data_IF_879150514982
#
_entry.id   IF_879150514982
#
_cell.length_a   1.000
_cell.length_b   1.000
_cell.length_c   1.000
_cell.angle_alpha   90.00
_cell.angle_beta   90.00
_cell.angle_gamma   90.00
#
_symmetry.space_group_name_H-M   'P 1'
#
loop_
_entity.id
_entity.type
_entity.pdbx_description
1 polymer ?
#
# COMPACT_ATOMS: atom_id res chain seq x y z
N UNK A 1 6.85 -8.52 -1.59
CA UNK A 1 7.56 -7.83 -2.19
C UNK A 1 6.43 -6.92 -4.41
N UNK A 2 6.17 -5.96 -3.42
CA UNK A 2 5.13 -5.11 -5.16
C UNK A 2 4.86 -3.92 -5.17
N UNK A 3 4.36 -3.07 -6.30
CA UNK A 3 4.07 -2.08 -6.20
C UNK A 3 5.32 -0.89 -6.58
N UNK A 4 5.33 0.29 -5.84
CA UNK A 4 6.22 1.16 -6.23
C UNK A 4 8.03 0.65 -5.92
N UNK A 5 7.80 -0.58 -4.55
CA UNK A 5 8.97 -0.61 -4.22
C UNK A 5 9.63 -1.98 -5.18
N UNK A 6 8.78 -2.74 -5.58
CA UNK A 6 9.52 -3.50 -7.09
C UNK A 6 9.34 -2.65 -7.91
N UNK A 7 9.08 -1.64 -8.40
CA UNK A 7 9.39 -0.26 -9.35
C UNK A 7 10.90 0.11 -9.26
N UNK A 8 11.09 0.11 -8.09
CA UNK A 8 12.74 1.10 -8.00
C UNK A 8 13.22 0.02 -7.49
N UNK A 9 13.27 -1.11 -7.01
CA UNK A 9 14.21 -2.44 -7.16
C UNK A 9 14.69 -2.70 -8.54
N UNK A 10 13.77 -2.85 -9.53
CA UNK A 10 13.93 -3.22 -10.82
C UNK A 10 14.34 -2.22 -11.42
N UNK A 11 14.42 -0.61 -11.20
CA UNK A 11 15.41 0.54 -11.74
C UNK A 11 16.90 0.53 -10.84
N UNK A 12 16.74 0.45 -9.92
CA UNK A 12 18.17 0.04 -9.37
C UNK A 12 18.19 1.10 -8.25
N UNK A 13 17.19 1.97 -8.03
CA UNK A 13 16.89 2.76 -6.88
C UNK A 13 17.26 2.22 -5.79
N UNK A 14 16.51 0.91 -5.22
CA UNK A 14 16.48 0.56 -3.85
C UNK A 14 17.17 -1.15 -4.34
N UNK A 15 18.53 -1.43 -3.08
CA UNK A 15 19.25 -2.76 -3.71
C UNK A 15 18.47 -3.65 -2.54
N UNK A 16 18.17 -5.05 -3.16
CA UNK A 16 17.49 -6.14 -2.27
C UNK A 16 18.59 -6.44 -1.29
N UNK A 17 19.35 -5.48 -0.57
CA UNK A 17 20.39 -5.65 0.18
C UNK A 17 20.07 -4.52 1.26
N UNK A 18 18.88 -3.48 0.72
CA UNK A 18 18.00 -2.34 1.61
C UNK A 18 17.65 -3.05 2.44
N UNK A 19 16.44 -4.00 2.06
CA UNK A 19 15.46 -4.31 2.02
C UNK A 19 15.44 -5.84 3.14
N UNK A 20 16.93 -6.31 3.38
CA UNK A 20 17.04 -7.17 4.40
C UNK A 20 17.74 -8.23 3.57
N UNK A 21 17.58 -8.74 1.97
CA UNK A 21 17.73 -9.85 1.87
C UNK A 21 20.01 -10.03 1.15
N UNK A 22 19.62 -11.26 1.37
CA UNK A 22 21.59 -11.45 1.17
C UNK A 22 22.15 -10.93 -0.18
N UNK A 23 23.09 -10.25 0.09
CA UNK A 23 24.28 -9.84 -1.21
C UNK A 23 24.22 -10.87 -1.84
N UNK A 24 23.81 -10.06 -3.58
CA UNK A 24 23.45 -10.70 -4.87
C UNK A 24 22.24 -11.51 -5.09
N UNK A 25 21.93 -10.88 -4.15
CA UNK A 25 19.91 -11.80 -4.24
C UNK A 25 18.93 -10.90 -5.38
N UNK A 26 18.66 -11.71 -6.05
CA UNK A 26 17.77 -11.30 -7.11
C UNK A 26 16.39 -10.71 -6.73
N UNK A 27 15.71 -10.14 -5.93
CA UNK A 27 14.14 -9.82 -5.66
C UNK A 27 13.14 -9.80 -6.30
N UNK A 28 12.21 -10.78 -6.48
CA UNK A 28 11.33 -10.91 -7.72
C UNK A 28 9.90 -10.20 -7.12
N UNK A 29 9.06 -9.66 -7.59
CA UNK A 29 7.84 -9.46 -8.07
C UNK A 29 7.24 -11.01 -7.20
N UNK A 30 6.39 -10.35 -5.83
CA UNK A 30 5.63 -11.22 -5.20
C UNK A 30 6.63 -11.95 -4.05
N UNK A 31 7.69 -11.59 -3.90
CA UNK A 31 8.91 -12.43 -2.68
C UNK A 31 8.58 -11.99 -1.67
N UNK A 32 8.40 -12.22 -0.66
CA UNK A 32 8.27 -11.79 0.80
C UNK A 32 9.72 -11.26 0.94
N UNK A 33 9.27 -10.34 2.10
CA UNK A 33 10.44 -9.79 2.66
C UNK A 33 11.08 -10.15 3.60
N UNK A 34 12.64 -10.72 3.77
CA UNK A 34 13.02 -10.81 5.00
C UNK A 34 12.34 -10.09 6.15
N UNK A 35 11.98 -8.86 6.36
CA UNK A 35 11.73 -7.80 7.46
C UNK A 35 10.84 -7.30 6.69
N UNK A 36 9.68 -6.60 7.20
CA UNK A 36 8.62 -5.76 7.52
C UNK A 36 9.62 -4.30 6.60
N UNK A 37 9.34 -3.45 5.30
CA UNK A 37 10.33 -2.41 5.28
C UNK A 37 9.03 -1.35 5.32
N UNK A 38 9.44 -0.34 5.84
CA UNK A 38 8.92 1.01 6.79
C UNK A 38 9.71 2.16 5.66
N UNK A 39 8.66 2.65 4.59
CA UNK A 39 8.32 3.97 4.26
C UNK A 39 7.67 5.18 5.08
N UNK A 40 7.93 6.18 4.64
CA UNK A 40 7.75 7.57 5.42
C UNK A 40 7.16 7.96 4.46
N UNK A 41 6.20 8.99 4.00
CA UNK A 41 5.74 9.86 2.63
C UNK A 41 5.53 11.27 3.33
N UNK A 42 5.62 12.45 3.12
CA UNK A 42 4.72 13.25 3.22
C UNK A 42 3.32 13.70 3.09
N UNK A 43 2.42 14.03 3.71
CA UNK A 43 1.04 14.24 3.46
C UNK A 43 0.60 15.93 3.32
N UNK A 44 -0.56 16.15 2.93
CA UNK A 44 -0.53 17.66 2.45
C UNK A 44 -0.18 18.56 0.91
N UNK A 45 1.13 17.90 0.73
CA UNK A 45 1.56 18.24 -0.53
C UNK A 45 0.48 17.74 -1.82
N UNK A 46 0.62 18.05 -2.90
CA UNK A 46 0.04 18.11 -4.12
C UNK A 46 0.99 16.62 -4.57
N UNK A 47 1.23 15.79 -3.96
CA UNK A 47 1.58 14.93 -4.70
C UNK A 47 2.43 14.10 -3.48
N UNK A 48 2.52 13.39 -2.79
CA UNK A 48 3.72 12.35 -1.46
C UNK A 48 4.95 11.54 -2.23
N UNK A 49 5.58 12.39 -1.55
CA UNK A 49 7.00 11.98 -1.75
C UNK A 49 7.73 11.13 -0.68
N UNK A 50 8.70 10.37 -0.91
CA UNK A 50 9.04 9.49 0.31
C UNK A 50 9.99 10.64 0.98
N UNK A 51 10.46 10.00 2.05
CA UNK A 51 11.06 10.74 2.70
C UNK A 51 12.53 9.64 3.49
N UNK A 52 13.58 10.25 3.67
CA UNK A 52 14.55 9.89 4.26
C UNK A 52 13.90 10.50 5.92
N UNK A 53 14.72 9.40 7.15
CA UNK A 53 14.66 9.62 8.55
C UNK A 53 14.69 11.10 8.77
N UNK A 54 15.66 11.80 8.65
CA UNK A 54 16.26 13.24 9.04
C UNK A 54 15.27 14.20 8.34
N UNK A 55 14.74 14.45 7.15
CA UNK A 55 13.34 15.05 6.47
C UNK A 55 12.03 14.87 7.20
N UNK A 56 12.09 13.37 7.51
CA UNK A 56 10.97 12.76 8.72
C UNK A 56 10.37 13.37 9.84
N UNK A 57 11.37 13.66 10.65
CA UNK A 57 12.03 14.28 12.10
C UNK A 57 11.73 15.40 11.87
N UNK A 58 12.49 16.04 10.74
CA UNK A 58 12.60 17.51 10.27
C UNK A 58 10.79 18.40 10.17
N UNK A 59 10.49 17.75 9.40
CA UNK A 59 8.45 18.15 8.67
C UNK A 59 8.24 17.56 9.54
N UNK A 60 7.96 16.42 10.23
CA UNK A 60 6.61 15.84 11.30
C UNK A 60 7.05 17.07 12.59
N UNK A 61 8.34 17.03 13.00
CA UNK A 61 8.56 17.64 14.32
C UNK A 61 8.28 16.66 15.63
N UNK A 62 8.81 15.70 14.80
CA UNK A 62 8.64 14.05 16.16
C UNK A 62 10.51 13.99 16.04
N UNK A 63 10.25 13.74 18.05
CA UNK A 63 11.46 13.35 18.23
C UNK A 63 11.96 11.64 17.96
N UNK A 64 13.37 11.58 18.16
CA UNK A 64 13.92 10.22 17.36
C UNK A 64 12.92 8.92 18.38
N UNK A 65 12.39 9.36 19.65
CA UNK A 65 11.95 7.87 20.55
C UNK A 65 10.82 8.03 19.89
N UNK A 66 9.70 9.28 20.15
CA UNK A 66 8.47 9.67 18.74
C UNK A 66 8.23 8.92 18.08
N UNK A 67 9.38 8.78 17.09
CA UNK A 67 9.38 8.21 15.68
C UNK A 67 9.59 6.67 15.94
N UNK A 68 10.34 6.31 16.79
CA UNK A 68 10.41 4.55 17.15
C UNK A 68 9.25 4.10 17.42
N UNK A 69 8.21 4.83 18.44
CA UNK A 69 7.24 4.56 18.98
C UNK A 69 6.02 4.82 17.95
N UNK A 70 6.06 5.10 16.51
CA UNK A 70 5.42 5.37 15.81
C UNK A 70 5.65 3.90 15.24
N UNK A 71 6.90 3.78 14.58
CA UNK A 71 6.92 2.50 14.14
C UNK A 71 6.77 1.51 14.05
N UNK A 72 6.90 1.09 15.68
CA UNK A 72 6.89 0.42 16.08
C UNK A 72 4.65 -0.30 16.27
N UNK A 73 4.35 0.88 16.16
CA UNK A 73 2.45 1.03 16.30
C UNK A 73 2.30 0.08 14.77
N UNK A 74 2.77 1.01 13.94
CA UNK A 74 2.87 1.08 12.42
C UNK A 74 3.02 -0.99 12.67
N UNK A 75 3.85 -1.12 12.72
CA UNK A 75 4.55 -2.56 12.57
C UNK A 75 3.37 -3.75 13.38
N UNK A 76 3.61 -3.09 14.56
CA UNK A 76 2.42 -3.79 15.23
C UNK A 76 0.59 -4.25 14.73
N UNK A 77 0.19 -3.24 13.83
CA UNK A 77 -0.96 -3.35 12.99
C UNK A 77 -0.70 -4.09 12.00
N UNK A 78 0.46 -4.08 11.31
CA UNK A 78 0.69 -4.78 10.19
C UNK A 78 0.59 -6.53 10.09
N UNK A 79 1.53 -6.52 11.19
CA UNK A 79 1.36 -8.16 11.97
C UNK A 79 0.06 -8.46 12.58
N UNK A 80 -0.77 -7.72 13.27
CA UNK A 80 -1.85 -7.70 13.60
C UNK A 80 -3.07 -8.16 12.48
N UNK A 81 -2.64 -7.41 11.23
CA UNK A 81 -3.71 -7.77 9.99
C UNK A 81 -3.21 -8.73 9.23
N UNK A 82 -1.91 -9.02 9.20
CA UNK A 82 -1.71 -9.99 8.40
C UNK A 82 -2.49 -11.97 9.33
N UNK A 83 -1.77 -11.64 10.47
CA UNK A 83 -2.54 -12.59 11.20
C UNK A 83 -3.95 -13.16 11.45
N UNK A 84 -4.64 -11.99 10.79
CA UNK A 84 -5.89 -11.98 11.22
C UNK A 84 -6.84 -12.40 9.82
N UNK A 85 -6.17 -12.01 8.61
CA UNK A 85 -6.76 -12.64 7.05
C UNK A 85 -5.89 -14.01 6.77
N UNK A 86 -5.18 -14.07 7.73
CA UNK A 86 -4.35 -15.70 6.59
C UNK A 86 -4.94 -16.65 6.56
N UNK A 87 -5.67 -16.55 8.24
CA UNK A 87 -6.40 -17.93 8.26
C UNK A 87 -7.94 -17.72 7.52
N UNK A 88 -8.14 -16.86 6.79
CA UNK A 88 -9.23 -16.20 5.65
C UNK A 88 -8.77 -16.73 4.20
N UNK A 89 -7.85 -17.13 3.58
CA UNK A 89 -7.23 -17.12 2.56
C UNK A 89 -6.97 -15.81 1.89
N UNK A 90 -6.35 -15.31 2.95
CA UNK A 90 -5.79 -13.38 2.19
C UNK A 90 -4.32 -13.64 2.33
N UNK A 91 -3.43 -12.44 1.74
CA UNK A 91 -1.98 -12.65 2.05
C UNK A 91 -1.88 -10.93 2.15
N UNK A 92 -2.07 -10.22 3.27
CA UNK A 92 -1.77 -8.37 3.17
C UNK A 92 -0.03 -8.58 2.84
N UNK A 93 -0.48 -7.38 1.60
CA UNK A 93 0.99 -7.35 1.00
C UNK A 93 1.57 -6.15 1.27
N UNK A 94 1.28 -5.19 1.96
CA UNK A 94 1.31 -3.85 2.10
C UNK A 94 0.16 -3.14 2.56
N UNK A 95 0.61 -1.73 3.49
CA UNK A 95 -0.63 -0.78 3.44
C UNK A 95 -0.23 0.58 4.38
N UNK A 96 -1.10 1.29 4.34
CA UNK A 96 -0.78 3.05 4.75
C UNK A 96 -1.20 3.07 6.09
N UNK A 97 -0.30 3.45 6.86
CA UNK A 97 -1.16 3.58 8.18
C UNK A 97 -0.99 5.38 8.58
N UNK A 98 -1.69 6.26 8.98
CA UNK A 98 -1.69 7.44 9.76
C UNK A 98 -2.06 7.41 10.89
N UNK A 99 -1.03 8.56 11.46
CA UNK A 99 -1.09 8.55 12.89
C UNK A 99 -1.06 9.97 12.73
N UNK A 100 -1.71 10.67 14.62
CA UNK A 100 -1.32 11.64 14.91
C UNK A 100 -1.29 11.90 16.49
N UNK A 101 -1.13 12.80 17.13
CA UNK A 101 -1.32 13.02 18.54
C UNK A 101 -2.04 13.45 19.01
N UNK A 102 -2.27 12.99 19.96
CA UNK A 102 -3.92 13.88 20.93
C UNK A 102 -3.38 15.07 21.71
N UNK A 103 -4.45 15.92 22.21
CA UNK A 103 -4.12 16.49 23.24
C UNK A 103 -2.73 16.31 24.07
N UNK A 104 -2.92 15.35 24.77
CA UNK A 104 -1.58 14.14 26.04
C UNK A 104 -0.29 14.09 24.67
N UNK A 105 -0.03 14.51 24.09
CA UNK A 105 0.79 14.21 22.73
C UNK A 105 1.21 12.74 22.95
N UNK A 106 -0.18 12.06 23.05
CA UNK A 106 -0.24 10.26 22.99
C UNK A 106 -0.23 10.20 21.31
N UNK A 107 0.36 9.01 20.73
CA UNK A 107 0.04 8.89 19.45
C UNK A 107 -0.97 7.81 19.17
N UNK A 108 -1.88 8.48 18.59
CA UNK A 108 -3.29 8.07 18.01
C UNK A 108 -3.38 7.52 16.63
N UNK A 109 -3.54 6.06 16.13
CA UNK A 109 -4.13 6.13 15.19
C UNK A 109 -5.10 6.98 14.61
N UNK A 110 -4.98 7.67 13.39
CA UNK A 110 -5.97 8.06 12.58
C UNK A 110 -6.37 7.42 11.21
N UNK A 111 -7.46 7.95 10.38
CA UNK A 111 -7.83 7.35 9.23
C UNK A 111 -8.20 5.94 9.30
N UNK A 112 -8.47 5.17 7.96
CA UNK A 112 -8.60 3.80 8.53
C UNK A 112 -7.58 2.86 8.11
N UNK A 113 -7.35 1.42 8.53
CA UNK A 113 -6.38 0.61 7.94
C UNK A 113 -7.60 -0.59 7.45
N UNK A 114 -6.73 -1.68 7.15
CA UNK A 114 -7.37 -3.44 6.75
C UNK A 114 -8.49 -2.93 6.35
N UNK A 115 -8.40 -1.68 5.07
CA UNK A 115 -9.47 -1.67 3.70
C UNK A 115 -8.54 -2.06 2.38
N UNK A 116 -9.88 -2.55 1.77
CA UNK A 116 -9.35 -1.92 0.05
C UNK A 116 -8.90 -0.87 -0.78
N UNK A 117 -8.94 0.17 0.38
CA UNK A 117 -8.16 1.76 -0.43
C UNK A 117 -6.82 1.80 0.09
N UNK A 118 -6.85 1.47 1.72
CA UNK A 118 -5.12 1.77 1.99
C UNK A 118 -4.11 0.39 2.26
N UNK A 119 -4.72 -0.31 2.01
CA UNK A 119 -4.13 -2.03 2.26
C UNK A 119 -4.62 -3.01 0.80
N UNK A 120 -3.19 -3.58 0.31
CA UNK A 120 -3.35 -4.33 -0.51
C UNK A 120 -3.31 -5.83 -0.19
N UNK A 121 -4.11 -6.22 -0.75
CA UNK A 121 -4.32 -8.18 -0.22
C UNK A 121 -4.44 -8.71 -1.35
N UNK A 122 -4.04 -10.07 -1.33
CA UNK A 122 -3.79 -11.10 -2.50
C UNK A 122 -4.72 -12.25 -2.35
N UNK A 123 -5.51 -12.75 -2.95
CA UNK A 123 -5.62 -14.60 -2.90
C UNK A 123 -4.28 -15.16 -2.88
N UNK A 124 -4.43 -15.82 -1.50
CA UNK A 124 -3.80 -16.86 -0.94
C UNK A 124 -3.38 -17.87 -1.87
N UNK A 125 -4.92 -18.31 -2.35
CA UNK A 125 -4.48 -19.62 -3.51
C UNK A 125 -4.39 -18.96 -4.68
N UNK A 126 -4.44 -18.42 -5.23
CA UNK A 126 -3.86 -17.68 -6.48
C UNK A 126 -2.13 -17.63 -6.48
N UNK A 127 -2.00 -16.85 -5.14
CA UNK A 127 -0.67 -16.85 -5.42
C UNK A 127 -0.05 -18.45 -4.95
N UNK A 128 -0.30 -18.90 -4.57
CA UNK A 128 0.48 -20.39 -4.23
C UNK A 128 0.67 -21.14 -5.62
N UNK A 129 -0.21 -20.37 -6.72
CA UNK A 129 -0.13 -20.79 -7.83
C UNK A 129 0.67 -20.21 -9.30
N UNK A 130 1.65 -19.18 -8.46
CA UNK A 130 2.19 -18.07 -8.70
C UNK A 130 1.39 -16.69 -9.55
N UNK A 131 0.03 -17.00 -9.35
CA UNK A 131 -1.01 -15.80 -9.33
C UNK A 131 -0.67 -14.41 -8.94
N UNK A 132 -0.82 -13.73 -8.89
CA UNK A 132 -0.74 -12.26 -8.07
C UNK A 132 -2.55 -11.45 -8.65
N UNK A 133 -3.09 -11.92 -7.58
CA UNK A 133 -4.70 -11.56 -7.26
C UNK A 133 -4.86 -10.32 -6.07
N UNK A 134 -4.87 -9.07 -7.15
CA UNK A 134 -5.50 -8.04 -6.27
C UNK A 134 -6.92 -8.09 -5.66
N UNK A 135 -7.09 -7.94 -4.68
CA UNK A 135 -8.37 -7.80 -3.99
C UNK A 135 -8.28 -6.46 -3.23
N UNK A 136 -7.86 -5.75 -3.63
CA UNK A 136 -8.03 -3.87 -3.58
C UNK A 136 -8.10 -3.08 -4.48
N UNK A 137 -7.94 -1.93 -4.52
CA UNK A 137 -7.94 -0.90 -5.25
C UNK A 137 -6.70 -1.03 -6.13
N UNK A 138 -6.10 -1.83 -5.69
CA UNK A 138 -5.29 -1.88 -6.95
C UNK A 138 -5.48 -2.48 -8.25
N UNK A 139 -6.41 -3.32 -8.36
CA UNK A 139 -7.44 -3.57 -9.75
C UNK A 139 -7.78 -2.24 -10.35
N UNK A 140 -7.71 -1.15 -9.68
CA UNK A 140 -8.33 -0.35 -10.84
C UNK A 140 -7.12 1.13 -10.91
N UNK A 141 -6.40 0.50 -10.24
CA UNK A 141 -4.63 0.93 -10.57
C UNK A 141 -4.12 0.63 -11.94
N UNK A 142 -4.04 -0.65 -12.02
CA UNK A 142 -3.69 -1.78 -13.14
C UNK A 142 -4.53 -1.51 -14.12
N UNK A 143 -6.14 -1.33 -14.36
CA UNK A 143 -6.80 -0.79 -15.36
C UNK A 143 -6.46 0.27 -16.08
N UNK A 144 -6.00 1.63 -15.25
CA UNK A 144 -5.10 2.76 -15.68
C UNK A 144 -3.71 2.66 -15.98
N UNK A 145 -3.20 2.09 -15.60
CA UNK A 145 -1.96 1.82 -15.92
C UNK A 145 -2.24 1.12 -17.56
N UNK A 146 -2.83 -0.41 -17.56
CA UNK A 146 -2.53 -1.12 -19.19
C UNK A 146 -3.34 0.24 -20.32
N UNK A 147 -4.27 1.04 -19.74
CA UNK A 147 -4.87 2.20 -20.55
C UNK A 147 -3.49 3.45 -21.19
N UNK A 148 -2.38 3.33 -20.29
CA UNK A 148 -1.31 4.75 -20.69
C UNK A 148 -1.55 5.46 -19.44
N UNK A 149 -2.96 5.61 -19.11
CA UNK A 149 -3.42 7.09 -18.50
C UNK A 149 -2.20 7.22 -17.28
N UNK A 150 -2.29 6.40 -16.83
CA UNK A 150 -0.73 6.00 -15.47
C UNK A 150 0.86 6.81 -16.41
N UNK A 151 1.17 6.29 -17.51
CA UNK A 151 2.26 6.79 -17.71
C UNK A 151 2.17 8.32 -18.19
N UNK A 152 0.86 8.90 -19.23
CA UNK A 152 0.80 9.97 -19.06
C UNK A 152 0.74 11.04 -18.33
N UNK A 153 0.05 10.38 -17.48
CA UNK A 153 -0.08 11.59 -16.11
C UNK A 153 1.56 11.72 -15.41
N UNK A 154 2.02 10.73 -15.30
CA UNK A 154 3.41 10.59 -14.63
C UNK A 154 4.45 11.72 -15.64
N UNK A 155 4.31 11.50 -17.02
CA UNK A 155 4.70 12.13 -18.06
C UNK A 155 4.63 13.78 -17.91
N UNK A 156 3.22 14.16 -17.21
CA UNK A 156 2.76 14.88 -17.14
C UNK A 156 3.06 16.16 -16.02
N UNK A 157 3.05 15.47 -15.17
CA UNK A 157 4.10 16.17 -13.98
C UNK A 157 4.84 16.30 -13.94
N UNK A 158 6.17 15.62 -14.39
CA UNK A 158 7.65 15.59 -14.34
C UNK A 158 7.95 16.46 -15.20
N UNK A 159 7.60 17.17 -16.08
CA UNK A 159 6.92 18.13 -16.93
C UNK A 159 6.54 19.67 -16.13
N UNK A 160 5.88 19.68 -15.29
CA UNK A 160 5.18 20.71 -15.08
C UNK A 160 4.11 21.18 -15.69
N UNK A 161 3.04 20.29 -16.74
CA UNK A 161 2.41 20.43 -17.19
C UNK A 161 0.99 20.14 -16.72
N UNK A 162 -0.40 20.53 -17.20
CA UNK A 162 -1.34 20.09 -16.73
C UNK A 162 -2.04 18.86 -16.56
N UNK A 163 -1.88 18.20 -15.54
CA UNK A 163 -2.43 16.65 -15.88
C UNK A 163 -3.88 16.50 -16.72
N UNK A 164 -3.34 15.33 -17.20
CA UNK A 164 -4.80 14.63 -18.29
C UNK A 164 -5.69 14.37 -17.29
N UNK A 165 -6.98 14.92 -17.72
CA UNK A 165 -8.77 14.30 -17.05
C UNK A 165 -8.66 12.71 -17.46
N UNK A 166 -8.78 12.32 -16.26
CA UNK A 166 -8.90 11.11 -15.53
C UNK A 166 -10.24 10.46 -16.49
N UNK A 167 -10.08 9.39 -17.12
CA UNK A 167 -11.24 8.61 -18.06
C UNK A 167 -12.10 8.06 -16.86
N UNK A 168 -13.46 8.03 -17.06
CA UNK A 168 -14.39 7.04 -16.21
C UNK A 168 -14.38 5.70 -16.52
N UNK A 169 -14.49 5.12 -15.49
CA UNK A 169 -14.28 3.63 -15.71
C UNK A 169 -15.29 2.88 -16.15
N UNK A 170 -15.49 2.05 -17.30
CA UNK A 170 -16.03 1.28 -17.89
C UNK A 170 -17.32 0.68 -16.88
N UNK A 171 -18.01 0.36 -17.05
CA UNK A 171 -19.25 -0.24 -16.08
C UNK A 171 -18.70 -1.76 -15.88
N UNK A 172 -17.87 -2.39 -16.39
CA UNK A 172 -17.17 -3.78 -16.26
C UNK A 172 -15.85 -3.54 -15.28
N UNK A 173 -15.43 -2.33 -15.04
CA UNK A 173 -14.73 -2.19 -14.36
C UNK A 173 -15.18 -1.77 -12.80
N UNK A 174 -16.02 -1.12 -13.00
CA UNK A 174 -16.47 -1.03 -11.62
C UNK A 174 -17.43 -1.66 -10.83
N UNK A 175 -18.48 -2.44 -11.85
CA UNK A 175 -18.59 -4.11 -11.24
C UNK A 175 -17.65 -4.76 -11.12
N UNK A 176 -16.72 -4.95 -11.53
CA UNK A 176 -15.38 -6.08 -10.95
C UNK A 176 -15.24 -5.06 -9.27
N UNK A 177 -14.64 -3.99 -9.73
CA UNK A 177 -14.54 -3.39 -8.32
C UNK A 177 -14.98 -3.78 -7.68
N UNK A 178 -16.43 -3.49 -7.46
CA UNK A 178 -17.67 -3.68 -6.52
C UNK A 178 -17.23 -4.98 -6.10
N UNK A 179 -17.73 -6.03 -6.72
CA UNK A 179 -17.36 -7.93 -6.71
C UNK A 179 -16.07 -7.63 -5.72
N UNK A 180 -14.76 -7.38 -5.96
CA UNK A 180 -13.59 -7.44 -5.12
C UNK A 180 -13.61 -6.89 -3.97
N UNK A 181 -14.67 -5.44 -3.06
CA UNK A 181 -14.82 -4.67 -2.30
C UNK A 181 -15.36 -5.99 -1.14
N UNK A 182 -16.44 -6.39 -2.01
CA UNK A 182 -17.63 -6.71 -1.36
C UNK A 182 -16.98 -8.27 -0.89
N UNK A 183 -16.35 -8.74 -1.73
CA UNK A 183 -15.62 -10.15 -1.45
C UNK A 183 -14.51 -10.19 -0.32
N UNK A 184 -13.81 -9.20 -0.31
CA UNK A 184 -12.97 -8.88 0.28
C UNK A 184 -13.38 -8.48 1.85
N UNK A 185 -14.02 -7.63 2.26
CA UNK A 185 -15.14 -7.43 3.11
C UNK A 185 -15.91 -8.65 3.98
N UNK A 186 -16.23 -9.64 2.86
CA UNK A 186 -16.79 -11.16 3.58
C UNK A 186 -15.95 -12.09 3.87
N UNK A 187 -14.55 -11.80 3.59
CA UNK A 187 -13.46 -12.49 3.56
C UNK A 187 -12.93 -11.89 4.83
N UNK A 188 -12.80 -10.87 5.36
CA UNK A 188 -11.98 -10.15 6.24
C UNK A 188 -13.03 -10.22 7.43
N UNK A 189 -14.28 -9.94 7.48
CA UNK A 189 -14.66 -10.06 8.05
C UNK A 189 -16.20 -11.34 8.94
N UNK A 190 -15.95 -12.23 8.38
CA UNK A 190 -16.41 -13.65 7.89
C UNK A 190 -18.58 -13.33 7.40
N UNK A 191 -18.96 -11.81 7.88
CA UNK A 191 -20.42 -11.75 7.87
C UNK A 191 -20.42 -11.38 5.93
N UNK A 192 -21.54 -11.68 5.51
CA UNK A 192 -22.01 -11.14 4.16
C UNK A 192 -22.46 -10.18 3.95
N UNK A 193 -22.04 -9.43 2.44
CA UNK A 193 -22.52 -7.84 2.73
C UNK A 193 -23.29 -7.86 2.32
N UNK A 194 -24.16 -6.79 2.86
CA UNK A 194 -25.38 -5.95 2.87
C UNK A 194 -25.67 -4.55 2.45
N UNK A 195 -26.40 -4.99 0.88
CA UNK A 195 -26.25 -3.55 0.26
C UNK A 195 -27.24 -2.32 0.93
N UNK A 196 -26.63 -0.77 1.57
CA UNK A 196 -27.14 -0.20 2.31
C UNK A 196 -28.42 0.12 1.20
N UNK A 197 -29.92 0.11 1.22
CA UNK A 197 -30.79 0.00 0.30
C UNK A 197 -31.55 1.45 0.73
#
# INVERSE_FOLDING_TARGET
MAGSLHDRVKAGDVSPETLGFAPGHRAEYGEPLPEPFIEVSTKLEKTDRLLDKASALQLSGLSPSEYEDAREIVLRIDEDIRKSVEPRGLIHVDGKKELAFDEDRQIMVVDVYGTADEDRFWDKAMYDRGEFVDLSKEYVRQYYRKTGYKDDLYTARSKGRAEPNIPGLPAEVIDQTCKIYIELYERITGESFKPVG
#
